data_IF_293263809454
#
_entry.id   IF_293263809454
#
_cell.length_a   1.000
_cell.length_b   1.000
_cell.length_c   1.000
_cell.angle_alpha   90.00
_cell.angle_beta   90.00
_cell.angle_gamma   90.00
#
_symmetry.space_group_name_H-M   'P 1'
#
loop_
_entity.id
_entity.type
_entity.pdbx_description
1 polymer ?
#
# COMPACT_ATOMS: atom_id res chain seq x y z
N UNK A 1 -9.86 -18.46 -39.74
CA UNK A 1 -10.41 -17.85 -38.35
C UNK A 1 -10.79 -16.57 -38.56
N UNK A 2 -12.48 -16.87 -38.44
CA UNK A 2 -13.70 -15.60 -38.65
C UNK A 2 -13.41 -14.50 -37.70
N UNK A 3 -13.24 -13.20 -38.47
CA UNK A 3 -12.83 -12.19 -37.97
C UNK A 3 -13.22 -11.88 -36.31
N UNK A 4 -14.62 -12.04 -35.84
CA UNK A 4 -14.90 -12.22 -34.27
C UNK A 4 -14.08 -13.03 -33.30
N UNK A 5 -13.53 -14.15 -34.16
CA UNK A 5 -12.50 -15.24 -32.99
C UNK A 5 -11.31 -14.04 -33.17
N UNK A 6 -10.90 -13.54 -34.09
CA UNK A 6 -9.75 -12.84 -34.26
C UNK A 6 -9.69 -11.36 -33.64
N UNK A 7 -10.54 -10.83 -33.38
CA UNK A 7 -10.56 -9.71 -32.34
C UNK A 7 -10.88 -9.98 -31.15
N UNK A 8 -11.74 -11.11 -30.90
CA UNK A 8 -11.56 -11.49 -28.78
C UNK A 8 -9.98 -12.34 -28.95
N UNK A 9 -9.42 -12.35 -29.39
CA UNK A 9 -7.94 -13.10 -28.86
C UNK A 9 -7.18 -12.24 -28.88
N UNK A 10 -7.38 -10.79 -29.82
CA UNK A 10 -6.41 -9.47 -29.56
C UNK A 10 -6.94 -8.81 -28.34
N UNK A 11 -8.23 -8.96 -28.20
CA UNK A 11 -8.58 -8.24 -26.73
C UNK A 11 -8.03 -8.61 -25.69
N UNK A 12 -8.27 -10.14 -25.65
CA UNK A 12 -7.66 -11.00 -24.61
C UNK A 12 -6.03 -11.22 -24.43
N UNK A 13 -5.37 -10.65 -25.50
CA UNK A 13 -4.00 -10.69 -25.42
C UNK A 13 -3.66 -9.62 -24.80
N UNK A 14 -4.55 -7.94 -25.14
CA UNK A 14 -4.04 -7.30 -24.39
C UNK A 14 -4.56 -6.71 -23.72
N UNK A 15 -4.90 -7.28 -22.83
CA UNK A 15 -5.68 -7.53 -21.01
C UNK A 15 -4.86 -8.23 -20.40
N UNK A 16 -4.50 -9.26 -20.64
CA UNK A 16 -2.88 -10.09 -20.17
C UNK A 16 -2.12 -9.55 -20.26
N UNK A 17 -1.79 -8.47 -20.96
CA UNK A 17 -0.48 -7.86 -21.42
C UNK A 17 -0.27 -6.66 -20.27
N UNK A 18 -1.72 -5.59 -19.54
CA UNK A 18 -1.70 -4.99 -18.67
C UNK A 18 -1.75 -5.32 -17.59
N UNK A 19 -2.47 -6.63 -17.40
CA UNK A 19 -2.24 -7.72 -15.87
C UNK A 19 -1.32 -7.82 -15.66
N UNK A 20 -0.48 -8.65 -16.84
CA UNK A 20 1.14 -8.67 -16.52
C UNK A 20 2.01 -7.83 -15.93
N UNK A 21 1.76 -6.45 -16.32
CA UNK A 21 2.18 -5.32 -15.68
C UNK A 21 1.89 -4.93 -14.24
N UNK A 22 0.68 -5.12 -14.16
CA UNK A 22 0.35 -4.83 -12.70
C UNK A 22 0.49 -5.04 -11.72
N UNK A 23 0.73 -6.66 -11.99
CA UNK A 23 1.57 -7.72 -10.38
C UNK A 23 2.81 -7.23 -9.89
N UNK A 24 2.67 -5.94 -9.28
CA UNK A 24 3.79 -6.29 -7.75
C UNK A 24 3.40 -7.25 -7.33
N UNK A 25 5.17 -7.76 -6.69
CA UNK A 25 4.56 -9.17 -5.77
C UNK A 25 4.36 -8.49 -4.39
N UNK A 26 3.83 -9.73 -3.63
CA UNK A 26 3.50 -9.07 -2.04
C UNK A 26 4.42 -9.33 -1.06
N UNK A 27 5.75 -9.33 -2.03
CA UNK A 27 7.13 -9.52 -1.08
C UNK A 27 7.15 -8.06 -0.72
N UNK A 28 7.60 -7.56 0.36
CA UNK A 28 8.39 -6.17 0.46
C UNK A 28 9.78 -6.20 -0.07
N UNK A 29 9.84 -5.17 -0.78
CA UNK A 29 10.99 -4.71 -1.96
C UNK A 29 12.09 -4.93 -0.41
N UNK A 30 13.32 -5.90 -0.88
CA UNK A 30 14.50 -5.80 -0.20
C UNK A 30 14.95 -4.83 -0.06
N UNK A 31 15.17 -3.63 1.01
CA UNK A 31 16.17 -2.52 0.87
C UNK A 31 17.29 -3.29 1.87
N UNK A 32 18.88 -2.29 1.85
CA UNK A 32 19.91 -2.69 2.26
C UNK A 32 19.75 -2.92 3.63
N UNK A 33 20.58 -3.24 4.24
CA UNK A 33 20.41 -3.41 5.69
C UNK A 33 20.52 -2.25 6.78
N UNK A 34 21.65 -0.86 6.03
CA UNK A 34 21.31 0.41 6.47
C UNK A 34 20.28 1.11 6.29
N UNK A 35 19.45 0.66 5.38
CA UNK A 35 18.45 1.72 4.73
C UNK A 35 16.79 0.84 5.09
N UNK A 36 17.11 -0.33 5.87
CA UNK A 36 16.12 -0.92 6.82
C UNK A 36 16.39 -0.12 8.32
N UNK A 37 17.74 0.04 8.81
CA UNK A 37 17.73 0.53 9.96
C UNK A 37 17.19 2.27 10.22
N UNK A 38 17.48 2.76 8.91
CA UNK A 38 17.03 4.08 9.05
C UNK A 38 15.60 4.22 8.74
N UNK A 39 14.97 3.46 8.05
CA UNK A 39 13.29 3.03 8.11
C UNK A 39 12.66 2.72 9.68
N UNK A 40 13.29 1.74 10.33
CA UNK A 40 13.18 1.54 11.84
C UNK A 40 13.23 2.48 12.92
N UNK A 41 14.05 3.53 12.51
CA UNK A 41 14.65 4.58 13.51
C UNK A 41 13.69 5.42 13.05
N UNK A 42 13.13 6.06 11.72
CA UNK A 42 12.14 6.95 11.60
C UNK A 42 10.93 6.23 11.59
N UNK A 43 10.29 5.28 11.83
CA UNK A 43 8.85 4.25 12.36
C UNK A 43 8.41 4.49 13.84
N UNK A 44 10.29 4.36 14.10
CA UNK A 44 9.74 4.49 16.26
C UNK A 44 9.56 5.80 16.61
N UNK A 45 10.36 6.66 15.40
CA UNK A 45 10.74 8.16 15.98
C UNK A 45 8.66 8.55 15.74
N UNK A 46 8.00 8.21 14.71
CA UNK A 46 6.76 8.45 14.08
C UNK A 46 6.02 8.00 15.19
N UNK A 47 5.93 6.17 15.37
CA UNK A 47 5.36 5.69 16.74
C UNK A 47 4.76 6.50 17.69
N UNK A 48 5.86 7.04 18.26
CA UNK A 48 6.41 7.88 19.40
C UNK A 48 5.03 9.21 19.43
N UNK A 49 5.51 9.86 18.01
CA UNK A 49 3.70 10.81 17.84
C UNK A 49 2.61 10.65 18.05
N UNK A 50 2.88 9.17 17.22
CA UNK A 50 0.78 8.74 17.22
C UNK A 50 0.21 8.66 18.38
N UNK A 51 1.38 7.70 19.14
CA UNK A 51 0.71 7.86 20.90
C UNK A 51 0.31 8.79 21.45
N UNK A 52 0.66 9.77 21.44
CA UNK A 52 0.47 11.00 22.78
C UNK A 52 -0.33 11.66 22.05
N UNK A 53 -1.01 11.92 20.63
CA UNK A 53 -2.08 12.67 20.52
C UNK A 53 -3.29 11.56 20.82
N UNK A 54 -3.35 10.31 20.40
CA UNK A 54 -4.45 9.70 21.59
C UNK A 54 -5.15 9.99 22.82
N UNK A 55 -3.72 10.31 23.72
CA UNK A 55 -4.39 10.84 25.36
C UNK A 55 -4.84 11.86 25.59
N UNK A 56 -5.03 12.97 24.02
CA UNK A 56 -5.37 14.37 24.36
C UNK A 56 -6.17 14.74 24.22
N UNK A 57 -6.95 13.45 23.63
CA UNK A 57 -8.37 13.64 22.92
C UNK A 57 -9.49 13.07 23.57
N UNK A 58 -9.09 11.69 24.93
CA UNK A 58 -9.84 11.60 25.60
C UNK A 58 -10.34 12.43 27.01
N UNK A 59 -9.73 13.49 27.81
CA UNK A 59 -9.95 14.17 28.72
C UNK A 59 -10.83 15.06 28.58
N UNK A 60 -11.25 15.87 27.24
CA UNK A 60 -12.72 17.01 27.28
C UNK A 60 -14.13 16.18 27.03
N UNK A 61 -14.28 15.12 27.40
CA UNK A 61 -15.86 15.15 27.45
C UNK A 61 -16.79 16.32 28.20
N UNK A 62 -17.50 16.93 27.58
CA UNK A 62 -18.55 18.09 28.29
C UNK A 62 -19.85 17.08 29.00
N UNK A 63 -19.66 17.62 30.47
CA UNK A 63 -20.97 16.83 31.23
C UNK A 63 -21.84 17.72 30.71
N UNK A 64 -22.52 17.27 30.31
CA UNK A 64 -24.10 17.82 29.63
C UNK A 64 -25.26 17.31 31.32
N UNK A 65 -25.57 18.72 31.75
CA UNK A 65 -26.85 18.49 32.57
C UNK A 65 -28.01 18.37 31.85
#
# INVERSE_FOLDING_TARGET
>A
MNRKKKINQILKKKQKKMNSKLHTSNKPKYVSKADRAKMELEEAASASVETEQTENIESEAPSEQ
#
